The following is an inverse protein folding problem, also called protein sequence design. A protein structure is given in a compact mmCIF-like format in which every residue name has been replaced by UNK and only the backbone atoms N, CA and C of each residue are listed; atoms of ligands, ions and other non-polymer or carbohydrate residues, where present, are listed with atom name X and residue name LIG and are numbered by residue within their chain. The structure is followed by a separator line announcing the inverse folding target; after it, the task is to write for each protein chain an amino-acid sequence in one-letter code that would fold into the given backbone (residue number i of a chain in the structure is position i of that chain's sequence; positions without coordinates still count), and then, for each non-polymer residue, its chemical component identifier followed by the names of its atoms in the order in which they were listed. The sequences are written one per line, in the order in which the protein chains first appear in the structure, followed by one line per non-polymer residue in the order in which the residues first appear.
data_IF_112573103791
#
_entry.id   IF_112573103791
#
_cell.length_a   1.000
_cell.length_b   1.000
_cell.length_c   1.000
_cell.angle_alpha   90.00
_cell.angle_beta   90.00
_cell.angle_gamma   90.00
#
_symmetry.space_group_name_H-M   'P 1'
#
loop_
_entity.id
_entity.type
_entity.pdbx_description
1 polymer ?
#
# COMPACT_ATOMS: atom_id res chain seq x y z
N UNK A 1 -7.34 -17.08 -8.39
CA UNK A 1 -6.85 -16.69 -7.44
C UNK A 1 -7.17 -17.51 -6.02
N UNK A 2 -5.75 -17.56 -5.12
CA UNK A 2 -6.39 -18.20 -3.90
C UNK A 2 -6.73 -17.67 -2.70
N UNK A 3 -7.80 -18.46 -1.99
CA UNK A 3 -9.22 -17.21 -1.31
C UNK A 3 -8.28 -17.27 0.35
N UNK A 4 -8.67 -16.52 0.56
CA UNK A 4 -7.99 -16.19 2.28
C UNK A 4 -8.86 -17.03 3.23
N UNK A 5 -8.22 -17.15 4.03
CA UNK A 5 -8.38 -17.89 5.79
C UNK A 5 -9.55 -17.83 6.18
N UNK A 6 -9.92 -16.37 6.32
CA UNK A 6 -11.05 -15.70 7.22
C UNK A 6 -11.58 -14.48 6.38
N UNK A 7 -13.12 -14.76 6.74
CA UNK A 7 -13.73 -14.29 6.40
C UNK A 7 -14.88 -14.51 4.54
N UNK A 8 -14.06 -15.84 4.49
CA UNK A 8 -14.98 -16.38 3.35
C UNK A 8 -16.32 -17.26 4.52
N UNK A 9 -17.46 -17.39 3.66
CA UNK A 9 -18.20 -18.23 3.99
C UNK A 9 -18.50 -19.51 3.90
N UNK A 10 -19.17 -20.31 3.99
CA UNK A 10 -19.05 -21.90 3.59
C UNK A 10 -19.10 -21.88 2.11
N UNK A 11 -19.79 -21.46 1.37
CA UNK A 11 -19.34 -21.79 -0.17
C UNK A 11 -18.40 -20.79 -0.86
N UNK A 12 -17.15 -20.47 0.13
CA UNK A 12 -16.50 -19.56 -0.15
C UNK A 12 -16.19 -18.29 -0.97
N UNK A 13 -17.37 -17.87 -0.57
CA UNK A 13 -17.86 -15.90 -0.76
C UNK A 13 -17.38 -15.16 0.15
N UNK A 14 -16.84 -14.24 -0.33
CA UNK A 14 -16.25 -12.70 1.26
C UNK A 14 -17.71 -12.49 1.83
N UNK A 15 -17.58 -12.89 3.11
CA UNK A 15 -18.71 -12.18 4.21
C UNK A 15 -17.99 -10.56 4.17
N UNK A 16 -19.39 -9.83 4.13
CA UNK A 16 -19.03 -8.13 4.08
C UNK A 16 -19.60 -8.20 5.59
N UNK A 17 -20.62 -9.51 6.32
CA UNK A 17 -21.14 -8.75 7.44
C UNK A 17 -20.27 -9.08 8.92
N UNK A 18 -19.08 -10.42 8.60
CA UNK A 18 -18.37 -10.98 9.49
C UNK A 18 -16.92 -10.98 8.83
N UNK A 19 -16.07 -9.93 9.88
CA UNK A 19 -14.61 -9.37 9.41
C UNK A 19 -13.63 -10.53 10.34
N UNK A 20 -12.55 -10.25 9.59
CA UNK A 20 -11.83 -11.15 10.54
C UNK A 20 -11.20 -10.70 12.11
N UNK A 21 -11.71 -11.51 12.79
CA UNK A 21 -11.36 -10.68 14.67
C UNK A 21 -12.57 -11.28 15.20
N UNK A 22 -14.22 -11.04 14.41
CA UNK A 22 -15.45 -11.58 15.13
C UNK A 22 -15.31 -13.21 15.79
N UNK A 23 -16.16 -13.26 16.74
CA UNK A 23 -15.95 -14.08 17.59
C UNK A 23 -16.71 -15.76 16.48
N UNK A 24 -17.74 -14.79 15.55
CA UNK A 24 -18.39 -15.94 14.44
C UNK A 24 -17.81 -15.86 12.82
N UNK A 25 -16.82 -15.30 12.63
CA UNK A 25 -16.45 -15.10 11.62
C UNK A 25 -15.68 -16.79 11.19
N UNK A 26 -16.42 -17.21 10.14
CA UNK A 26 -15.82 -18.56 9.44
C UNK A 26 -13.99 -18.43 9.34
N UNK A 27 -13.15 -19.76 9.89
CA UNK A 27 -12.02 -19.98 9.32
C UNK A 27 -11.77 -21.14 8.66
N UNK A 28 -10.84 -21.41 7.85
CA UNK A 28 -10.56 -21.96 6.83
C UNK A 28 -10.00 -23.36 7.66
N UNK A 29 -10.28 -24.20 6.69
CA UNK A 29 -9.86 -25.73 7.09
C UNK A 29 -8.24 -25.42 6.73
N UNK A 30 -7.61 -25.54 7.54
CA UNK A 30 -5.72 -25.74 7.80
C UNK A 30 -5.49 -24.21 7.39
N UNK A 31 -5.38 -23.21 8.07
CA UNK A 31 -4.71 -21.79 8.14
C UNK A 31 -3.64 -21.70 7.68
N UNK A 32 -3.01 -22.46 7.87
CA UNK A 32 -1.17 -22.97 7.70
C UNK A 32 -0.88 -23.44 5.96
N UNK A 33 -2.39 -23.68 5.36
CA UNK A 33 -1.74 -23.93 3.67
C UNK A 33 -2.92 -22.92 3.03
N UNK A 34 -2.99 -21.63 3.31
CA UNK A 34 -3.42 -20.43 2.45
C UNK A 34 -2.33 -19.41 2.53
N UNK A 35 -2.54 -18.45 1.65
CA UNK A 35 -1.46 -17.31 1.68
C UNK A 35 -1.67 -15.71 2.08
N UNK A 36 -3.13 -15.73 2.12
CA UNK A 36 -3.37 -14.76 3.08
C UNK A 36 -4.61 -15.10 4.35
N UNK A 37 -4.75 -14.01 5.51
CA UNK A 37 -5.60 -14.78 6.15
C UNK A 37 -6.72 -14.25 6.37
N UNK A 38 -7.02 -13.10 5.67
CA UNK A 38 -8.19 -11.99 5.53
C UNK A 38 -8.28 -11.60 4.38
N UNK A 39 -7.35 -11.78 3.12
CA UNK A 39 -6.99 -10.53 1.97
C UNK A 39 -6.44 -9.61 2.04
N UNK A 40 -5.88 -9.51 3.03
CA UNK A 40 -5.29 -8.21 3.97
C UNK A 40 -3.55 -9.10 4.55
N UNK A 41 -3.43 -9.91 5.38
CA UNK A 41 -2.81 -10.32 6.13
C UNK A 41 -1.84 -11.36 5.43
N UNK A 42 -0.82 -11.87 5.32
CA UNK A 42 -0.35 -12.79 5.10
C UNK A 42 -0.50 -13.95 6.14
N UNK A 43 -0.77 -15.04 5.85
CA UNK A 43 -0.75 -16.21 6.78
C UNK A 43 0.80 -16.80 6.76
N UNK A 44 1.18 -17.73 7.79
CA UNK A 44 2.44 -17.98 8.16
C UNK A 44 3.07 -18.80 6.61
N UNK A 45 2.43 -19.57 6.00
CA UNK A 45 2.28 -20.54 5.00
C UNK A 45 3.28 -19.27 3.73
N UNK A 46 2.74 -18.07 3.29
CA UNK A 46 3.44 -17.40 2.50
C UNK A 46 4.80 -16.94 3.18
N UNK A 47 5.58 -17.10 4.39
CA UNK A 47 6.69 -16.90 4.60
C UNK A 47 7.61 -17.80 4.84
N UNK A 48 6.74 -19.27 4.32
CA UNK A 48 8.24 -20.89 4.42
C UNK A 48 9.42 -20.33 3.33
N UNK A 49 10.11 -19.99 3.54
CA UNK A 49 11.42 -19.55 2.92
C UNK A 49 11.30 -18.26 2.05
N UNK A 50 10.43 -17.46 1.86
CA UNK A 50 10.55 -16.29 1.40
C UNK A 50 10.21 -14.81 1.93
N UNK A 51 10.95 -14.45 2.78
CA UNK A 51 11.26 -13.23 3.32
C UNK A 51 10.13 -12.79 4.64
N UNK A 52 10.41 -11.89 5.41
CA UNK A 52 9.27 -11.81 6.12
C UNK A 52 8.46 -10.16 6.49
N UNK A 53 7.16 -10.11 6.17
CA UNK A 53 6.59 -8.65 5.94
C UNK A 53 6.16 -8.48 6.56
N UNK A 54 5.93 -7.54 7.57
CA UNK A 54 5.44 -6.46 8.56
C UNK A 54 4.50 -5.57 8.37
N UNK A 55 4.38 -5.12 7.17
CA UNK A 55 3.26 -4.41 6.54
C UNK A 55 2.19 -4.51 6.91
N UNK A 56 1.30 -3.84 7.14
CA UNK A 56 -0.21 -3.53 7.47
C UNK A 56 -0.78 -2.91 6.77
N UNK A 57 -2.12 -3.24 5.97
CA UNK A 57 -3.21 -2.33 5.65
C UNK A 57 -3.15 -1.19 6.28
N UNK A 58 -3.26 0.19 5.73
CA UNK A 58 -3.80 1.48 6.43
C UNK A 58 -2.93 1.75 7.62
N UNK A 59 -1.82 1.55 7.66
CA UNK A 59 -0.54 1.79 8.87
C UNK A 59 -0.25 3.49 8.26
N UNK A 60 -0.38 3.98 9.67
CA UNK A 60 0.05 5.73 9.59
C UNK A 60 1.75 5.90 9.58
N UNK A 61 2.55 6.84 8.97
CA UNK A 61 3.72 6.83 9.32
C UNK A 61 3.79 7.32 10.98
N UNK A 62 2.97 8.50 11.15
CA UNK A 62 2.44 8.87 13.10
C UNK A 62 1.83 7.46 13.49
N UNK A 63 1.99 8.10 14.95
CA UNK A 63 1.34 7.06 15.75
C UNK A 63 -0.23 8.29 16.15
N UNK A 64 -1.26 7.11 16.40
CA UNK A 64 -2.61 7.68 16.64
C UNK A 64 -2.71 9.14 17.36
N UNK A 65 -1.69 8.69 17.67
CA UNK A 65 -1.82 9.97 19.19
C UNK A 65 -1.58 10.76 18.48
N UNK A 66 -0.47 11.33 17.74
CA UNK A 66 0.22 12.34 17.47
C UNK A 66 -0.52 12.89 16.54
N UNK A 67 -1.51 12.12 15.55
CA UNK A 67 -2.46 12.28 14.70
C UNK A 67 -3.84 12.92 15.06
N UNK A 68 -4.41 12.52 16.63
CA UNK A 68 -5.33 12.86 17.41
C UNK A 68 -5.36 14.33 17.70
N UNK A 69 -3.73 14.82 18.12
CA UNK A 69 -3.29 16.19 18.58
C UNK A 69 -3.80 17.11 17.08
N UNK A 70 -3.50 16.47 15.57
CA UNK A 70 -4.04 17.80 14.71
C UNK A 70 -5.48 17.23 14.25
N UNK A 71 -6.12 16.51 15.04
CA UNK A 71 -7.51 16.85 14.72
C UNK A 71 -8.11 15.21 13.79
N UNK A 72 -6.96 14.90 13.31
CA UNK A 72 -7.37 13.60 12.28
C UNK A 72 -7.63 12.48 13.27
N UNK A 73 -9.12 11.90 12.59
CA UNK A 73 -9.42 10.98 13.40
C UNK A 73 -9.00 9.43 12.66
N UNK A 74 -8.12 8.94 13.20
CA UNK A 74 -7.81 7.55 12.81
C UNK A 74 -8.73 6.41 14.15
N UNK A 75 -9.93 5.60 13.63
CA UNK A 75 -10.62 4.54 13.94
C UNK A 75 -9.30 3.21 14.33
N UNK A 76 -8.26 3.04 13.56
CA UNK A 76 -7.36 1.76 13.90
C UNK A 76 -6.31 2.41 15.11
N UNK A 77 -6.12 1.87 15.96
CA UNK A 77 -5.23 2.63 16.66
C UNK A 77 -3.92 2.34 17.25
N UNK A 78 -3.55 0.73 16.49
CA UNK A 78 -2.46 0.03 17.31
C UNK A 78 -1.64 -0.61 16.29
N UNK A 79 -1.69 0.23 14.50
CA UNK A 79 -0.82 -0.26 13.21
C UNK A 79 0.72 0.31 12.59
N UNK A 80 0.76 1.86 13.26
CA UNK A 80 0.96 2.97 12.55
C UNK A 80 3.09 2.30 12.56
N UNK A 81 3.63 3.06 11.81
CA UNK A 81 4.64 2.31 11.70
C UNK A 81 6.12 1.68 12.61
N UNK A 82 5.90 2.92 13.40
CA UNK A 82 6.42 2.43 14.73
C UNK A 82 6.43 1.24 15.30
N UNK A 83 4.93 0.78 15.95
CA UNK A 83 4.34 -0.56 16.20
C UNK A 83 5.01 -1.93 15.33
N UNK A 84 4.86 -1.81 13.78
CA UNK A 84 5.96 -2.49 12.87
C UNK A 84 7.03 -2.68 13.07
N UNK A 85 7.73 -1.09 13.34
CA UNK A 85 9.28 -1.52 13.78
C UNK A 85 9.24 -2.12 15.13
N UNK A 86 8.51 -2.31 16.03
CA UNK A 86 8.34 -2.86 17.52
C UNK A 86 8.68 -4.22 17.13
N UNK A 87 7.33 -4.84 15.78
CA UNK A 87 7.42 -6.03 15.64
C UNK A 87 8.66 -6.74 15.06
N UNK A 88 9.20 -5.65 13.74
CA UNK A 88 10.00 -6.29 13.74
C UNK A 88 11.73 -6.75 14.85
N UNK A 89 11.98 -5.47 14.83
CA UNK A 89 12.93 -5.56 16.57
C UNK A 89 12.48 -7.13 17.55
N UNK A 90 11.37 -7.02 17.69
CA UNK A 90 10.73 -8.44 18.96
C UNK A 90 10.80 -9.82 17.64
N UNK A 91 10.71 -9.73 16.34
CA UNK A 91 11.43 -10.79 15.47
C UNK A 91 12.70 -11.16 15.70
N UNK A 92 13.56 -9.79 15.01
CA UNK A 92 15.21 -10.34 15.38
C UNK A 92 15.68 -10.55 16.73
N UNK A 93 15.10 -10.21 17.85
CA UNK A 93 15.23 -10.40 19.07
C UNK A 93 15.08 -12.34 19.56
N UNK A 94 13.89 -12.49 18.81
CA UNK A 94 13.88 -13.70 18.76
C UNK A 94 14.37 -14.92 17.47
N UNK A 95 15.17 -14.38 16.78
CA UNK A 95 15.90 -14.83 16.24
C UNK A 95 17.58 -14.82 16.04
N UNK A 96 17.93 -13.69 16.79
CA UNK A 96 19.38 -13.47 16.86
C UNK A 96 19.84 -13.92 18.38
N UNK A 97 20.99 -14.48 18.90
CA UNK A 97 21.58 -14.55 20.51
C UNK A 97 21.77 -12.96 20.48
N UNK A 98 22.96 -12.15 19.70
CA UNK A 98 23.17 -11.47 20.61
C UNK A 98 23.52 -10.18 19.03
N UNK A 99 23.80 -8.96 18.93
CA UNK A 99 24.53 -8.14 17.96
C UNK A 99 25.07 -8.76 17.21
N UNK A 100 26.22 -9.75 17.50
CA UNK A 100 27.48 -10.02 16.12
C UNK A 100 26.53 -10.97 15.16
N UNK A 101 25.67 -11.83 16.20
CA UNK A 101 25.08 -12.94 15.61
C UNK A 101 24.11 -12.33 14.70
N UNK A 102 23.30 -11.35 15.45
CA UNK A 102 22.41 -10.66 14.17
C UNK A 102 22.80 -9.81 12.68
N UNK A 103 23.74 -9.30 12.88
CA UNK A 103 24.61 -8.69 11.94
C UNK A 103 25.13 -9.65 10.94
N UNK A 104 25.66 -10.89 11.19
CA UNK A 104 26.11 -11.94 10.83
C UNK A 104 24.83 -12.62 9.76
N UNK A 105 23.30 -13.27 10.68
CA UNK A 105 22.53 -13.32 9.65
C UNK A 105 21.37 -11.97 8.93
N UNK A 106 21.91 -10.82 9.17
CA UNK A 106 21.21 -10.21 8.20
C UNK A 106 22.18 -9.42 7.52
N UNK A 107 23.29 -9.91 7.29
CA UNK A 107 24.30 -9.19 6.43
C UNK A 107 24.11 -9.23 5.06
N UNK A 108 23.12 -10.08 4.43
CA UNK A 108 22.18 -9.45 3.41
C UNK A 108 20.89 -9.49 2.55
N UNK A 109 19.89 -9.25 4.03
CA UNK A 109 18.93 -8.70 3.69
C UNK A 109 19.40 -7.65 3.12
N UNK A 110 17.72 -7.59 2.33
CA UNK A 110 17.07 -6.46 2.28
C UNK A 110 16.29 -5.94 2.98
N UNK A 111 15.93 -4.56 3.55
CA UNK A 111 14.72 -3.83 4.27
C UNK A 111 14.19 -3.03 3.53
N UNK A 112 12.60 -3.13 3.53
CA UNK A 112 11.81 -1.78 2.85
C UNK A 112 11.10 -1.25 3.57
N UNK A 113 10.97 -0.48 3.73
CA UNK A 113 9.96 0.21 4.57
C UNK A 113 9.12 1.45 3.86
N UNK A 114 7.60 1.32 3.78
CA UNK A 114 7.06 1.87 3.27
C UNK A 114 5.83 1.66 2.80
N UNK A 115 4.61 1.78 2.02
CA UNK A 115 4.41 3.09 0.98
C UNK A 115 3.78 3.86 2.35
N UNK A 116 4.51 4.66 3.61
CA UNK A 116 4.07 5.27 5.09
C UNK A 116 4.22 6.34 4.50
N UNK A 117 2.78 6.99 5.35
CA UNK A 117 2.52 8.49 5.05
C UNK A 117 1.70 9.05 4.09
N UNK A 118 1.14 8.09 3.13
CA UNK A 118 -0.06 8.34 2.36
C UNK A 118 -1.73 8.56 3.03
N UNK A 119 -1.67 7.30 4.13
CA UNK A 119 -2.88 7.16 5.29
C UNK A 119 -2.55 7.92 5.68
N UNK A 120 -1.80 8.59 6.50
CA UNK A 120 -1.65 10.47 7.26
C UNK A 120 -2.43 11.27 6.49
N UNK A 121 -1.67 11.11 5.33
CA UNK A 121 -2.57 12.31 4.42
C UNK A 121 -4.09 12.34 3.71
N UNK A 122 -4.19 11.07 3.17
CA UNK A 122 -5.75 11.34 3.04
C UNK A 122 -6.44 11.16 4.41
N UNK A 123 -6.32 10.51 5.62
CA UNK A 123 -7.24 10.72 6.65
C UNK A 123 -7.68 12.52 7.14
N UNK A 124 -6.54 13.27 6.93
CA UNK A 124 -6.62 14.30 6.52
C UNK A 124 -7.70 15.25 5.86
N UNK A 125 -7.45 14.91 4.76
CA UNK A 125 -7.97 15.23 3.21
C UNK A 125 -9.41 14.97 3.44
N UNK A 126 -10.16 13.89 3.82
CA UNK A 126 -11.04 13.31 4.44
C UNK A 126 -12.02 13.17 5.03
N UNK A 127 -10.91 13.85 6.35
CA UNK A 127 -11.58 14.63 7.53
C UNK A 127 -12.38 12.69 7.94
N UNK A 128 -11.49 11.50 8.24
CA UNK A 128 -11.99 10.52 8.50
C UNK A 128 -13.12 10.07 8.45
N UNK A 129 -13.87 10.40 7.12
CA UNK A 129 -15.18 9.81 7.11
C UNK A 129 -14.79 8.35 5.90
N UNK A 130 -15.41 7.41 6.42
CA UNK A 130 -15.31 6.05 5.96
C UNK A 130 -14.40 5.37 4.85
N UNK A 131 -13.17 5.41 5.42
CA UNK A 131 -12.50 4.75 4.37
C UNK A 131 -11.84 3.04 4.96
N UNK A 132 -12.72 2.22 4.70
CA UNK A 132 -11.81 0.87 5.01
C UNK A 132 -10.73 0.87 4.14
N UNK A 133 -10.02 -0.14 4.67
CA UNK A 133 -8.44 0.53 5.00
C UNK A 133 -7.56 -1.03 4.36
N UNK A 134 -6.77 -0.86 3.31
CA UNK A 134 -6.01 -1.28 2.76
C UNK A 134 -4.54 -1.40 2.70
N UNK A 135 -3.84 -2.21 2.17
CA UNK A 135 -2.55 -2.46 2.17
C UNK A 135 -1.40 -2.04 0.93
N UNK A 136 -0.53 -1.49 1.20
CA UNK A 136 0.81 -1.13 0.75
C UNK A 136 2.19 -1.15 1.10
N UNK A 137 3.13 -1.09 -0.19
CA UNK A 137 4.23 -1.82 0.05
C UNK A 137 5.32 -0.76 0.04
N UNK A 138 6.57 -0.69 0.28
CA UNK A 138 7.71 0.78 0.45
C UNK A 138 7.85 1.04 -0.72
N UNK A 139 7.32 2.55 -0.40
CA UNK A 139 8.27 3.77 -1.52
C UNK A 139 7.85 5.49 -0.86
N UNK A 140 8.73 6.50 -1.62
CA UNK A 140 7.94 7.43 -2.06
C UNK A 140 6.38 7.03 -2.49
N UNK A 141 5.19 8.46 -1.75
CA UNK A 141 4.21 8.38 -2.21
C UNK A 141 3.79 8.78 -3.91
N UNK A 142 3.00 8.09 -4.16
CA UNK A 142 2.94 7.87 -5.70
C UNK A 142 1.84 9.47 -6.02
N UNK A 143 1.74 9.38 -7.27
CA UNK A 143 1.40 10.72 -7.61
C UNK A 143 -0.47 10.26 -7.40
N UNK A 144 -1.06 10.98 -5.64
CA UNK A 144 -2.33 11.06 -5.99
C UNK A 144 -3.41 11.64 -6.34
N UNK A 145 -3.33 12.33 -6.75
CA UNK A 145 -3.87 12.66 -7.60
C UNK A 145 -4.57 12.43 -9.18
N UNK A 146 -3.63 11.22 -9.14
CA UNK A 146 -3.99 10.30 -10.67
C UNK A 146 -4.81 8.94 -10.34
N UNK A 147 -5.40 8.96 -8.78
CA UNK A 147 -5.83 8.01 -8.55
C UNK A 147 -7.57 8.16 -8.55
N UNK A 148 -8.42 7.12 -9.11
CA UNK A 148 -9.90 7.07 -9.43
C UNK A 148 -10.36 7.61 -8.06
N UNK A 149 -10.37 7.40 -6.85
CA UNK A 149 -10.88 8.41 -5.98
C UNK A 149 -10.40 9.95 -5.99
N UNK A 150 -9.72 10.54 -6.00
CA UNK A 150 -9.01 11.74 -5.89
C UNK A 150 -9.94 12.05 -7.47
N UNK A 151 -9.63 11.78 -8.64
CA UNK A 151 -10.26 12.68 -9.51
C UNK A 151 -11.90 12.38 -9.25
N UNK A 152 -12.50 11.83 -8.87
CA UNK A 152 -14.07 11.70 -8.63
C UNK A 152 -14.02 12.77 -7.86
N UNK A 153 -13.86 12.39 -6.20
CA UNK A 153 -14.24 13.57 -5.05
C UNK A 153 -13.85 15.29 -5.91
N UNK A 154 -12.85 15.47 -6.29
CA UNK A 154 -12.15 16.77 -6.88
C UNK A 154 -12.67 17.00 -8.29
N UNK A 155 -13.92 16.45 -9.04
CA UNK A 155 -13.86 16.67 -10.32
C UNK A 155 -14.33 17.73 -10.42
N UNK A 156 -13.55 18.37 -11.58
CA UNK A 156 -13.27 19.77 -11.88
C UNK A 156 -13.22 20.23 -13.27
N UNK A 157 -14.06 21.08 -14.17
CA UNK A 157 -13.88 21.52 -15.61
C UNK A 157 -12.87 22.35 -15.45
N UNK A 158 -12.01 23.12 -14.88
CA UNK A 158 -11.04 23.38 -14.89
C UNK A 158 -9.26 22.94 -15.31
N UNK A 159 -9.35 23.21 -16.50
CA UNK A 159 -8.27 22.28 -17.34
C UNK A 159 -6.84 23.05 -16.65
N UNK A 160 -6.73 23.77 -15.83
CA UNK A 160 -5.22 24.45 -15.39
C UNK A 160 -5.46 23.98 -14.05
N UNK A 161 -6.73 23.18 -13.18
CA UNK A 161 -6.34 21.97 -12.29
C UNK A 161 -5.58 20.82 -12.36
N UNK A 162 -5.96 20.48 -13.80
CA UNK A 162 -5.14 19.01 -13.85
C UNK A 162 -3.79 18.82 -14.68
N UNK A 163 -3.01 18.04 -14.52
CA UNK A 163 -1.88 18.23 -15.34
C UNK A 163 -1.71 17.19 -16.21
N UNK A 164 -0.71 16.94 -16.81
CA UNK A 164 -0.64 15.52 -17.62
C UNK A 164 -1.58 14.10 -17.52
N UNK A 165 -1.98 13.71 -18.51
CA UNK A 165 -2.81 12.52 -18.17
C UNK A 165 -4.33 13.07 -17.12
N UNK A 166 -4.52 14.24 -17.32
CA UNK A 166 -5.70 14.67 -16.26
C UNK A 166 -5.79 14.27 -14.35
N UNK A 167 -4.65 14.50 -13.95
CA UNK A 167 -4.23 13.98 -12.80
C UNK A 167 -4.34 15.22 -12.18
N UNK A 168 -5.04 15.36 -10.79
CA UNK A 168 -4.88 16.66 -10.05
C UNK A 168 -3.74 17.01 -9.46
N UNK A 169 -3.46 18.55 -10.17
CA UNK A 169 -1.98 19.21 -10.15
C UNK A 169 -1.65 19.07 -8.32
N UNK A 170 -3.03 19.52 -7.63
CA UNK A 170 -2.14 19.94 -6.09
C UNK A 170 -1.93 19.12 -5.52
N UNK A 171 -2.86 17.61 -5.40
CA UNK A 171 -2.62 16.83 -4.61
C UNK A 171 -1.40 15.94 -5.16
N UNK A 172 -1.00 16.38 -6.34
CA UNK A 172 0.21 15.80 -6.81
C UNK A 172 1.76 16.37 -6.50
N UNK A 173 1.23 17.89 -6.21
CA UNK A 173 2.22 18.64 -5.78
C UNK A 173 2.69 18.38 -3.86
N UNK A 174 1.42 17.83 -3.79
CA UNK A 174 1.36 17.62 -1.91
C UNK A 174 2.44 15.79 -2.03
N UNK A 175 2.04 15.11 -2.85
CA UNK A 175 2.93 13.87 -3.05
C UNK A 175 4.60 14.03 -3.63
N UNK A 176 4.40 15.29 -4.16
CA UNK A 176 6.14 15.84 -4.75
C UNK A 176 6.80 16.22 -3.59
N UNK A 177 6.15 17.06 -2.55
CA UNK A 177 6.21 17.82 -1.32
C UNK A 177 7.00 17.23 -0.48
N UNK A 178 5.86 15.73 -0.15
CA UNK A 178 6.44 15.01 0.84
C UNK A 178 7.59 14.25 0.69
N UNK A 179 7.90 13.67 -0.70
CA UNK A 179 8.64 12.89 -1.31
C UNK A 179 10.30 13.47 -1.14
N UNK A 180 10.24 15.37 -1.35
CA UNK A 180 11.54 15.45 -0.95
C UNK A 180 11.18 15.87 0.02
N UNK A 181 10.91 15.88 1.20
CA UNK A 181 11.08 15.70 2.42
C UNK A 181 11.88 14.56 2.84
N UNK A 182 11.05 13.29 2.06
CA UNK A 182 11.55 12.59 2.59
C UNK A 182 12.87 11.45 1.80
N UNK A 183 12.99 12.31 1.11
CA UNK A 183 15.05 12.12 -0.02
C UNK A 183 15.54 13.10 0.98
N UNK A 184 15.08 14.53 1.66
CA UNK A 184 16.17 14.79 2.94
C UNK A 184 16.61 14.07 3.97
N UNK A 185 15.33 13.80 4.23
CA UNK A 185 15.54 12.87 6.02
C UNK A 185 16.36 11.32 5.55
N UNK A 186 16.27 11.04 4.00
CA UNK A 186 17.17 9.64 3.87
C UNK A 186 18.85 10.07 3.50
N UNK A 187 19.04 11.44 3.11
CA UNK A 187 20.52 12.23 3.05
C UNK A 187 21.06 12.50 4.71
N UNK A 188 20.21 12.92 5.59
CA UNK A 188 20.75 12.62 6.74
C UNK A 188 20.69 11.67 7.88
N UNK A 189 20.05 10.64 7.58
CA UNK A 189 20.06 8.97 7.71
C UNK A 189 21.62 8.16 6.99
N UNK A 190 21.44 8.08 5.74
CA UNK A 190 23.01 8.08 5.19
C UNK A 190 23.96 8.59 5.86
N UNK A 191 24.39 9.85 6.56
CA UNK A 191 25.30 10.44 6.98
C UNK A 191 25.46 9.94 8.56
N UNK A 192 24.01 9.20 9.36
CA UNK A 192 24.51 8.69 10.45
C UNK A 192 24.66 7.46 10.52
N UNK A 193 24.31 6.33 9.28
CA UNK A 193 24.62 5.27 9.19
C UNK A 193 25.67 4.77 7.44
N UNK A 194 26.91 5.34 7.79
CA UNK A 194 28.00 5.25 6.85
C UNK A 194 28.11 3.64 6.00
N UNK A 195 27.50 2.81 7.39
CA UNK A 195 28.27 0.98 6.40
C UNK A 195 26.45 0.60 6.25
N UNK A 196 25.73 1.49 6.16
CA UNK A 196 24.36 0.89 6.01
C UNK A 196 23.94 1.49 3.72
N UNK A 197 23.98 0.77 3.10
CA UNK A 197 23.18 1.63 1.49
C UNK A 197 21.68 1.76 1.94
N UNK A 198 21.42 3.10 2.16
CA UNK A 198 19.68 3.29 1.89
C UNK A 198 19.47 4.12 0.66
N UNK A 199 18.75 3.53 0.24
CA UNK A 199 18.46 3.69 -1.30
C UNK A 199 17.01 4.32 -1.20
N UNK A 200 16.64 5.37 -2.38
CA UNK A 200 15.05 5.57 -2.28
C UNK A 200 14.33 4.94 -3.40
N UNK A 201 13.08 4.95 -3.05
CA UNK A 201 12.60 4.15 -4.34
C UNK A 201 11.62 4.96 -5.07
N UNK A 202 11.66 4.81 -6.02
CA UNK A 202 11.14 6.41 -6.89
C UNK A 202 9.55 6.02 -7.53
N UNK A 203 8.87 5.63 -6.82
CA UNK A 203 7.21 5.01 -6.91
C UNK A 203 6.89 6.49 -7.83
N UNK A 204 6.60 6.97 -7.54
CA UNK A 204 6.05 8.71 -8.12
C UNK A 204 6.56 8.39 -9.91
N UNK A 205 7.99 8.27 -10.09
CA UNK A 205 8.38 7.77 -11.19
C UNK A 205 7.82 6.73 -11.91
N UNK A 206 7.76 5.78 -11.15
CA UNK A 206 7.59 4.42 -11.33
C UNK A 206 6.07 4.15 -12.23
N UNK A 207 5.23 4.69 -11.16
CA UNK A 207 3.60 5.28 -11.56
C UNK A 207 3.19 6.00 -12.47
N UNK A 208 4.12 6.91 -12.75
CA UNK A 208 4.54 7.73 -13.98
C UNK A 208 4.66 6.96 -15.40
N UNK A 209 5.50 6.29 -14.96
CA UNK A 209 6.51 5.61 -16.37
C UNK A 209 4.98 4.40 -16.63
N UNK A 210 4.68 3.85 -15.92
CA UNK A 210 3.19 2.71 -15.96
C UNK A 210 1.88 3.58 -17.11
N UNK A 211 1.72 4.51 -16.46
CA UNK A 211 0.29 6.02 -16.84
C UNK A 211 0.91 6.19 -18.19
N UNK A 212 2.64 6.44 -18.90
CA UNK A 212 2.83 6.89 -20.07
C UNK A 212 2.07 5.66 -21.44
N UNK A 213 1.69 4.03 -20.88
CA UNK A 213 1.83 3.08 -21.62
C UNK A 213 -0.21 3.32 -21.63
N UNK A 214 -0.76 3.45 -21.03
CA UNK A 214 -2.24 3.11 -21.16
C UNK A 214 -3.04 4.37 -20.35
N UNK A 215 -2.81 5.40 -20.62
CA UNK A 215 -3.36 6.85 -19.89
C UNK A 215 -5.32 6.58 -19.79
N UNK A 216 -5.82 6.11 -20.95
CA UNK A 216 -7.13 5.72 -20.83
C UNK A 216 -7.72 4.43 -19.95
N UNK A 217 -7.08 3.74 -19.28
CA UNK A 217 -7.10 2.64 -18.45
C UNK A 217 -6.89 3.48 -16.76
N UNK A 218 -6.02 4.39 -16.91
CA UNK A 218 -5.61 4.92 -15.84
C UNK A 218 -7.48 5.87 -14.82
N UNK A 219 -8.25 5.89 -15.99
CA UNK A 219 -9.56 6.39 -15.56
C UNK A 219 -10.22 5.49 -15.09
N UNK A 220 -10.05 4.16 -15.25
CA UNK A 220 -10.83 3.12 -14.58
C UNK A 220 -11.04 1.79 -13.96
N UNK A 221 -11.45 1.99 -12.69
CA UNK A 221 -11.16 0.44 -11.83
C UNK A 221 -11.54 -0.31 -12.48
N UNK A 222 -11.06 -1.17 -12.45
CA UNK A 222 -11.55 -3.06 -12.42
C UNK A 222 -12.34 -3.85 -12.04
N UNK A 223 -12.64 -3.01 -10.68
CA UNK A 223 -13.60 -3.58 -10.15
C UNK A 223 -14.12 -2.53 -9.31
N UNK A 224 -15.37 -2.72 -9.41
CA UNK A 224 -16.35 -0.51 -9.05
C UNK A 224 -17.61 -1.35 -9.12
N UNK A 225 -18.12 -0.26 -9.34
CA UNK A 225 -19.35 -0.07 -10.01
C UNK A 225 -19.84 1.77 -10.12
N UNK A 226 -20.32 1.81 -11.17
CA UNK A 226 -20.63 3.72 -11.37
C UNK A 226 -20.20 3.61 -12.84
N UNK A 227 -20.27 5.30 -12.89
CA UNK A 227 -20.39 5.45 -14.77
C UNK A 227 -18.66 5.80 -15.08
N UNK A 228 -18.13 7.02 -15.00
CA UNK A 228 -17.03 7.68 -16.07
C UNK A 228 -15.96 7.08 -15.78
N UNK A 229 -15.46 6.77 -14.10
CA UNK A 229 -14.53 5.66 -13.84
C UNK A 229 -14.90 4.36 -12.97
N UNK A 230 -15.92 4.08 -13.43
CA UNK A 230 -16.46 2.88 -12.82
C UNK A 230 -16.52 2.68 -11.39
N UNK A 231 -16.67 3.77 -10.85
CA UNK A 231 -16.74 4.48 -9.16
C UNK A 231 -17.85 4.94 -8.60
N UNK A 232 -18.07 4.53 -7.11
CA UNK A 232 -19.30 4.89 -6.02
C UNK A 232 -18.48 4.97 -4.88
N UNK A 233 -19.03 6.38 -4.34
CA UNK A 233 -18.71 6.54 -2.77
C UNK A 233 -18.89 5.51 -2.16
N UNK A 234 -20.03 4.54 -2.70
CA UNK A 234 -20.76 3.98 -1.12
C UNK A 234 -20.55 2.36 -1.52
N UNK A 235 -20.30 1.86 -3.07
CA UNK A 235 -20.16 0.32 -3.22
C UNK A 235 -18.83 0.15 -3.77
N UNK A 236 -18.47 -0.45 -2.55
CA UNK A 236 -16.82 -0.92 -3.06
C UNK A 236 -16.70 -1.93 -4.00
N UNK A 237 -14.94 -2.58 -4.01
CA UNK A 237 -15.34 -3.78 -4.81
C UNK A 237 -15.45 -4.84 -3.76
N UNK A 238 -16.11 -5.59 -4.02
CA UNK A 238 -16.45 -6.55 -3.43
C UNK A 238 -17.95 -6.49 -2.65
N UNK A 239 -18.80 -5.36 -2.60
CA UNK A 239 -19.81 -5.52 -2.20
C UNK A 239 -20.62 -5.54 -3.22
N UNK A 240 -22.18 -6.01 -2.72
CA UNK A 240 -23.08 -6.73 -3.54
C UNK A 240 -23.41 -6.10 -4.86
N UNK A 241 -23.30 -6.12 -6.04
CA UNK A 241 -23.96 -5.30 -7.17
C UNK A 241 -22.36 -4.70 -7.68
N UNK A 242 -21.05 -5.02 -7.05
CA UNK A 242 -20.06 -4.49 -7.30
C UNK A 242 -19.40 -5.21 -8.73
N UNK A 243 -18.76 -5.39 -9.89
CA UNK A 243 -18.70 -5.79 -11.07
C UNK A 243 -17.05 -5.74 -11.52
N UNK A 244 -16.64 -6.98 -11.79
CA UNK A 244 -15.47 -6.82 -12.05
C UNK A 244 -15.18 -7.09 -13.54
N UNK A 245 -14.01 -6.03 -14.40
CA UNK A 245 -13.74 -5.88 -15.42
C UNK A 245 -13.43 -7.02 -16.35
N UNK A 246 -13.65 -7.45 -17.69
CA UNK A 246 -13.32 -8.79 -18.24
C UNK A 246 -12.20 -9.17 -18.55
N UNK A 247 -11.55 -8.21 -18.68
CA UNK A 247 -9.44 -8.02 -18.36
C UNK A 247 -8.44 -7.29 -17.68
N UNK A 248 -8.29 -7.60 -16.05
CA UNK A 248 -7.89 -6.52 -15.37
C UNK A 248 -6.40 -6.21 -15.16
N UNK A 249 -5.61 -7.41 -16.36
CA UNK A 249 -4.37 -7.04 -17.23
C UNK A 249 -4.21 -5.83 -17.97
N UNK A 250 -5.66 -5.44 -18.22
CA UNK A 250 -5.44 -3.91 -19.26
C UNK A 250 -5.76 -2.96 -18.80
N UNK A 251 -6.09 -3.23 -16.74
CA UNK A 251 -6.27 -1.91 -16.09
C UNK A 251 -5.11 -1.38 -15.02
N UNK A 252 -4.96 0.02 -15.29
CA UNK A 252 -3.91 -0.11 -14.37
C UNK A 252 -4.77 0.18 -12.72
N UNK A 253 -5.68 0.45 -12.39
CA UNK A 253 -6.65 0.65 -11.33
C UNK A 253 -7.65 -0.65 -11.24
N UNK A 254 -7.16 -1.68 -9.63
CA UNK A 254 -7.99 -2.46 -9.23
C UNK A 254 -8.96 -1.85 -8.85
N UNK A 255 -9.16 -0.93 -7.67
CA UNK A 255 -10.08 -0.54 -7.51
C UNK A 255 -9.66 0.78 -7.35
N UNK A 256 -10.54 1.87 -6.74
CA UNK A 256 -10.80 3.22 -6.31
C UNK A 256 -9.02 3.77 -6.03
N UNK A 257 -8.39 2.51 -5.25
CA UNK A 257 -6.97 3.12 -4.69
C UNK A 257 -5.82 2.47 -5.34
N UNK A 258 -6.16 0.60 -5.17
CA UNK A 258 -5.50 -0.03 -5.66
C UNK A 258 -4.81 -0.19 -7.08
N UNK A 259 -3.96 -0.92 -7.43
CA UNK A 259 -3.31 -1.24 -8.77
C UNK A 259 -3.54 -2.68 -8.84
N UNK A 260 -3.91 -3.49 -10.35
CA UNK A 260 -3.54 -4.28 -10.62
C UNK A 260 -2.64 -5.21 -10.69
N UNK A 261 -2.50 -5.79 -10.48
CA UNK A 261 -1.19 -7.32 -10.14
C UNK A 261 -0.49 -7.00 -11.73
N UNK A 262 -0.79 -7.06 -13.10
CA UNK A 262 -0.36 -6.31 -13.76
C UNK A 262 0.50 -5.19 -13.58
N UNK A 263 -0.30 -4.15 -12.93
CA UNK A 263 0.23 -2.50 -13.21
C UNK A 263 1.33 -2.83 -11.78
N UNK A 264 1.45 -3.44 -10.48
CA UNK A 264 2.29 -3.73 -9.95
C UNK A 264 3.62 -4.27 -10.49
N UNK A 265 3.20 -4.98 -11.03
CA UNK A 265 4.61 -5.92 -11.72
C UNK A 265 5.07 -4.97 -12.96
N UNK A 266 4.79 -4.07 -13.67
CA UNK A 266 5.71 -3.33 -14.11
C UNK A 266 6.31 -2.03 -13.11
N UNK A 267 5.44 -1.69 -12.13
CA UNK A 267 6.13 -1.01 -11.15
C UNK A 267 7.57 -1.69 -10.58
N UNK A 268 7.77 -2.64 -9.93
CA UNK A 268 8.16 -3.68 -9.38
C UNK A 268 9.38 -3.98 -10.16
N UNK A 269 9.10 -4.13 -11.73
CA UNK A 269 10.08 -4.01 -12.70
C UNK A 269 11.20 -2.86 -12.65
N UNK A 270 10.50 -2.02 -13.12
CA UNK A 270 10.93 -0.38 -13.39
C UNK A 270 11.96 -0.08 -12.11
N UNK A 271 11.13 -0.35 -11.06
CA UNK A 271 12.06 0.19 -9.40
C UNK A 271 13.18 -0.52 -9.08
N UNK A 272 13.09 -1.90 -9.60
CA UNK A 272 14.31 -2.94 -9.71
C UNK A 272 14.92 -2.78 -10.15
N UNK A 273 15.11 -2.49 -11.89
CA UNK A 273 16.01 -1.51 -12.37
C UNK A 273 16.70 -0.33 -12.07
N UNK A 274 16.09 0.49 -11.23
CA UNK A 274 16.62 1.87 -11.16
C UNK A 274 17.30 1.63 -10.04
N UNK A 275 16.76 1.08 -8.76
CA UNK A 275 17.35 0.37 -7.39
C UNK A 275 18.60 -0.36 -7.63
N UNK A 276 18.61 -1.02 -8.21
CA UNK A 276 20.06 -2.13 -8.08
C UNK A 276 20.66 -1.65 -8.48
N UNK A 277 21.48 -0.76 -9.48
CA UNK A 277 22.66 -0.32 -9.30
C UNK A 277 23.08 0.30 -8.39
N UNK A 278 22.19 0.97 -7.34
CA UNK A 278 22.66 1.24 -6.09
C UNK A 278 22.90 1.03 -5.11
N UNK A 279 22.49 -0.61 -4.85
CA UNK A 279 22.51 -1.82 -3.79
C UNK A 279 24.18 -2.05 -3.43
N UNK A 280 24.91 -2.18 -4.48
CA UNK A 280 26.37 -2.06 -4.76
C UNK A 280 26.20 -3.92 -4.35
N UNK A 281 25.50 -4.85 -4.86
CA UNK A 281 25.20 -5.99 -4.69
C UNK A 281 27.00 -6.78 -5.39
N UNK A 282 27.64 -6.79 -4.19
CA UNK A 282 29.02 -7.89 -4.70
C UNK A 282 28.50 -9.30 -4.65
#
# INVERSE_FOLDING_TARGET
MQKPCCGAGVDNDFSLTKACGDPDAPVCPNPDERISWDGLHLTQQAYHGHGQNFAVACSTALPTEVLAKKNILNPDTRRSLNVQLDWMSTYFNGICHNIDDCAEKLKTALFMVGEIGGNDITMHFFKGHWFWCYPSVVPGNFPIGCLPISLTLFKTNNSDACVEFHCLKEMNNFSIYHNDQLRRALEDLRKELPNVVIVYGDYYNAFQWVNRFDAASLQKSCCGVGDDYDFSLIKMCGAPGATVCPNPDERISWDRVHLTQKAYQYMANWLINDILPNLHCK
#
